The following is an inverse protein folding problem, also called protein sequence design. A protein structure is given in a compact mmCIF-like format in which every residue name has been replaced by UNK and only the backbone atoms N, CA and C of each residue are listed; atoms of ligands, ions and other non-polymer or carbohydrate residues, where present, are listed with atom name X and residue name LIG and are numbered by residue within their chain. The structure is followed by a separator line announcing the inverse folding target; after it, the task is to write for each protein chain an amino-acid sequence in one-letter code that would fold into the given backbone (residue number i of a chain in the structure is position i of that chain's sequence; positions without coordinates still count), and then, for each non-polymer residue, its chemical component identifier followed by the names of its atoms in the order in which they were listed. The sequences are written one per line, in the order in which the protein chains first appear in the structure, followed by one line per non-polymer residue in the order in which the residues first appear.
data_IF_794606978110
#
_entry.id   IF_794606978110
#
_cell.length_a   1.000
_cell.length_b   1.000
_cell.length_c   1.000
_cell.angle_alpha   90.00
_cell.angle_beta   90.00
_cell.angle_gamma   90.00
#
_symmetry.space_group_name_H-M   'P 1'
#
loop_
_entity.id
_entity.type
_entity.pdbx_description
1 polymer ?
#
# COMPACT_ATOMS: atom_id res chain seq x y z
N UNK A 1 9.05 -23.71 10.06
CA UNK A 1 8.82 -22.64 10.74
C UNK A 1 7.64 -22.56 11.14
N UNK A 2 6.94 -22.32 11.87
CA UNK A 2 5.59 -21.80 11.94
C UNK A 2 5.27 -20.06 11.76
N UNK A 3 6.36 -20.13 11.39
CA UNK A 3 6.79 -18.32 10.63
C UNK A 3 5.33 -17.98 10.11
N UNK A 4 4.34 -17.17 10.37
CA UNK A 4 3.26 -16.28 9.71
C UNK A 4 3.94 -15.87 8.51
N UNK A 5 3.68 -15.56 7.50
CA UNK A 5 4.36 -14.99 6.17
C UNK A 5 4.74 -13.28 6.43
N UNK A 6 5.71 -13.08 6.12
CA UNK A 6 6.18 -11.37 5.94
C UNK A 6 4.77 -10.33 5.51
N UNK A 7 4.12 -10.50 4.60
CA UNK A 7 3.35 -9.56 4.43
C UNK A 7 2.00 -9.69 5.84
N UNK A 8 1.97 -10.30 6.30
CA UNK A 8 1.01 -10.77 7.28
C UNK A 8 1.30 -9.90 8.65
N UNK A 9 2.80 -9.92 9.14
CA UNK A 9 3.30 -9.02 9.78
C UNK A 9 3.86 -7.63 9.68
N UNK A 10 3.63 -7.54 8.36
CA UNK A 10 3.73 -6.15 8.16
C UNK A 10 2.75 -5.85 8.41
N UNK A 11 1.28 -6.30 8.12
CA UNK A 11 -0.15 -5.52 7.62
C UNK A 11 -0.53 -5.41 9.70
N UNK A 12 -0.32 -6.25 9.85
CA UNK A 12 -0.64 -6.65 11.75
C UNK A 12 0.25 -5.25 12.63
N UNK A 13 1.31 -4.64 11.99
CA UNK A 13 1.97 -3.29 12.24
C UNK A 13 1.55 -2.15 11.35
N UNK A 14 0.84 -1.87 10.73
CA UNK A 14 0.32 -0.94 9.94
C UNK A 14 0.88 -0.55 8.30
N UNK A 15 2.06 -1.47 7.61
CA UNK A 15 2.70 -1.48 7.07
C UNK A 15 2.13 -2.35 5.73
N UNK A 16 2.42 -2.03 4.31
CA UNK A 16 1.83 -2.93 3.67
C UNK A 16 3.03 -2.54 2.59
N UNK A 17 3.06 -4.16 2.17
CA UNK A 17 4.58 -4.70 1.57
C UNK A 17 4.52 -4.36 0.21
N UNK A 18 5.78 -3.68 -0.85
CA UNK A 18 5.43 -3.64 -2.58
C UNK A 18 5.65 -4.55 -3.08
N UNK A 19 5.50 -5.72 -2.59
CA UNK A 19 5.48 -7.23 -3.46
C UNK A 19 4.55 -8.04 -2.01
N UNK A 20 3.61 -9.48 -2.85
CA UNK A 20 2.62 -9.87 -1.80
C UNK A 20 3.14 -10.94 -1.27
N UNK A 21 4.30 -11.31 -2.36
CA UNK A 21 5.02 -12.92 -2.07
C UNK A 21 6.59 -12.60 -1.49
N UNK A 22 7.46 -11.77 -2.11
CA UNK A 22 8.75 -11.29 -1.71
C UNK A 22 8.74 -10.17 -1.13
N UNK A 23 8.81 -9.31 -0.01
CA UNK A 23 8.65 -7.60 0.25
C UNK A 23 10.14 -7.58 0.10
N UNK A 24 10.77 -6.69 -0.22
CA UNK A 24 11.95 -5.99 -0.22
C UNK A 24 11.93 -4.22 0.42
N UNK A 25 10.71 -4.05 0.79
CA UNK A 25 10.40 -2.96 1.06
C UNK A 25 8.87 -2.88 2.00
N UNK A 26 8.45 -2.26 2.47
CA UNK A 26 6.96 -1.65 2.96
C UNK A 26 6.85 -0.56 3.25
N UNK A 27 5.69 0.34 2.72
CA UNK A 27 5.04 1.76 3.63
C UNK A 27 3.93 1.58 3.93
N UNK A 28 4.02 2.82 5.06
CA UNK A 28 2.45 2.85 6.09
C UNK A 28 1.25 2.59 5.32
N UNK A 29 0.67 1.91 5.82
CA UNK A 29 -0.88 2.06 5.30
C UNK A 29 -1.49 3.35 5.17
N UNK A 30 -1.36 4.31 6.10
CA UNK A 30 -2.18 5.45 6.29
C UNK A 30 -1.51 6.45 5.12
N UNK A 31 0.01 5.76 4.36
CA UNK A 31 0.88 7.05 3.30
C UNK A 31 0.09 6.08 2.36
N UNK A 32 0.30 4.79 1.88
CA UNK A 32 -0.30 4.78 0.73
C UNK A 32 -1.91 5.29 0.92
N UNK A 33 -2.79 4.96 1.68
CA UNK A 33 -4.16 5.57 1.65
C UNK A 33 -4.39 6.99 1.06
N UNK A 34 -3.10 8.35 1.20
CA UNK A 34 -3.28 9.00 1.06
C UNK A 34 -2.95 9.23 0.17
N UNK A 35 -1.71 8.54 -0.42
CA UNK A 35 -1.45 8.53 -2.15
C UNK A 35 -2.87 8.03 -3.16
N UNK A 36 -3.36 7.40 -2.82
CA UNK A 36 -4.53 6.49 -3.20
C UNK A 36 -5.96 8.17 -2.76
N UNK A 37 -6.26 8.65 -2.06
CA UNK A 37 -6.63 9.86 -1.98
C UNK A 37 -6.31 10.57 -3.55
N UNK A 38 -4.84 11.71 -3.06
CA UNK A 38 -4.49 12.50 -4.40
C UNK A 38 -4.64 11.73 -5.50
N UNK A 39 -4.66 10.99 -5.75
CA UNK A 39 -4.65 10.15 -7.49
C UNK A 39 -6.30 10.42 -7.90
N UNK A 40 -7.15 10.36 -7.41
CA UNK A 40 -8.58 11.23 -7.59
C UNK A 40 -8.74 12.63 -7.69
N UNK A 41 -7.68 13.01 -7.06
CA UNK A 41 -7.52 14.30 -7.69
C UNK A 41 -6.40 15.19 -8.60
N UNK A 42 -5.76 14.55 -8.02
CA UNK A 42 -4.51 15.10 -9.16
C UNK A 42 -4.08 14.16 -9.76
N UNK A 43 -3.30 13.83 -11.23
CA UNK A 43 -2.46 13.21 -11.79
C UNK A 43 -1.80 11.86 -11.03
N UNK A 44 -1.59 10.70 -11.23
CA UNK A 44 -0.77 9.77 -10.37
C UNK A 44 0.74 10.00 -10.56
N UNK A 45 1.45 10.85 -9.95
CA UNK A 45 2.79 11.14 -10.02
C UNK A 45 3.52 10.72 -8.81
N UNK A 46 3.64 9.33 -8.88
CA UNK A 46 4.74 8.59 -8.34
C UNK A 46 5.86 8.75 -8.20
N UNK A 47 6.27 9.35 -9.55
CA UNK A 47 7.94 10.24 -9.36
C UNK A 47 8.33 11.37 -8.57
N UNK A 48 6.93 12.64 -8.18
CA UNK A 48 6.86 13.27 -7.70
C UNK A 48 7.04 13.09 -5.70
N UNK A 49 6.01 12.10 -5.92
CA UNK A 49 6.00 11.08 -4.44
C UNK A 49 7.06 10.29 -3.80
N UNK A 50 7.70 10.17 -4.82
CA UNK A 50 8.81 9.07 -4.24
C UNK A 50 10.35 10.11 -4.27
N UNK A 51 10.09 11.34 -5.02
CA UNK A 51 10.85 11.92 -4.71
C UNK A 51 10.61 13.36 -3.05
N UNK A 52 9.78 13.22 -2.97
CA UNK A 52 9.05 13.93 -1.72
C UNK A 52 9.35 12.94 -0.74
N UNK A 53 9.13 11.99 -0.86
CA UNK A 53 9.69 10.64 0.30
C UNK A 53 11.01 10.76 0.28
N UNK A 54 12.18 10.60 -0.32
CA UNK A 54 13.24 10.51 -0.67
C UNK A 54 13.84 11.60 0.04
N UNK A 55 13.42 13.12 -0.11
CA UNK A 55 14.12 14.43 0.38
C UNK A 55 13.53 14.28 1.98
N UNK A 56 12.11 14.00 2.76
CA UNK A 56 11.72 13.28 3.46
C UNK A 56 12.89 12.61 4.82
N UNK A 57 13.03 11.08 3.78
CA UNK A 57 13.89 10.43 4.19
C UNK A 57 15.57 10.85 4.82
N UNK A 58 16.07 11.88 3.85
CA UNK A 58 16.84 12.01 3.67
C UNK A 58 17.14 13.14 5.45
N UNK A 59 16.23 14.39 4.85
CA UNK A 59 16.39 15.31 6.42
C UNK A 59 16.15 14.33 7.41
N UNK A 60 15.75 13.42 8.12
CA UNK A 60 15.60 12.51 9.23
C UNK A 60 16.36 11.15 8.90
N UNK A 61 17.86 11.41 8.59
CA UNK A 61 18.86 10.76 8.69
C UNK A 61 18.96 9.32 8.09
N UNK A 62 17.54 8.66 7.51
CA UNK A 62 17.00 7.46 7.20
C UNK A 62 17.89 6.96 5.95
N UNK A 63 19.00 7.04 5.85
CA UNK A 63 19.68 6.86 4.43
C UNK A 63 19.10 5.32 3.94
N UNK A 64 18.12 5.01 2.96
CA UNK A 64 17.92 3.78 2.07
C UNK A 64 18.70 3.38 1.08
N UNK A 65 19.37 2.15 1.07
CA UNK A 65 20.58 1.74 0.56
C UNK A 65 20.02 1.54 -1.39
N UNK A 66 18.85 1.85 -0.97
CA UNK A 66 17.93 1.28 -2.22
C UNK A 66 17.00 2.10 -3.28
N UNK A 67 17.97 3.79 -3.24
CA UNK A 67 17.25 5.04 -3.37
C UNK A 67 16.51 4.90 -4.56
N UNK A 68 17.80 4.29 -6.01
CA UNK A 68 17.14 3.72 -7.26
C UNK A 68 15.71 3.38 -7.80
N UNK A 69 15.44 3.02 -6.63
CA UNK A 69 14.09 1.77 -6.95
C UNK A 69 13.51 2.44 -6.15
N UNK A 70 13.05 3.55 -5.29
CA UNK A 70 12.07 4.14 -4.55
C UNK A 70 11.21 4.02 -5.29
N UNK A 71 11.16 4.56 -6.49
CA UNK A 71 10.23 5.13 -7.08
C UNK A 71 9.15 3.64 -7.93
N UNK A 72 10.17 3.03 -8.09
CA UNK A 72 9.60 1.83 -8.17
C UNK A 72 8.72 0.73 -7.47
N UNK A 73 9.36 0.49 -6.50
CA UNK A 73 8.63 0.05 -5.02
C UNK A 73 7.41 0.85 -4.71
N UNK A 74 7.63 2.07 -4.43
CA UNK A 74 6.44 2.93 -3.92
C UNK A 74 5.35 2.64 -5.10
N UNK A 75 5.64 3.09 -6.37
CA UNK A 75 4.64 2.07 -7.49
C UNK A 75 3.90 0.87 -7.50
N UNK A 76 4.65 0.03 -7.61
CA UNK A 76 4.05 -1.41 -7.40
C UNK A 76 3.81 -1.42 -5.67
N UNK A 77 3.92 -0.36 -4.19
CA UNK A 77 2.95 -0.92 -3.42
C UNK A 77 1.86 -0.17 -3.85
N UNK A 78 1.39 0.92 -4.46
CA UNK A 78 0.58 1.48 -4.79
C UNK A 78 -0.54 1.02 -5.59
N UNK A 79 0.02 0.38 -6.86
CA UNK A 79 -1.29 -0.95 -7.67
C UNK A 79 -1.26 -2.09 -6.63
N UNK A 80 -0.64 -2.61 -5.53
CA UNK A 80 -1.19 -3.70 -5.24
C UNK A 80 -1.69 -3.47 -3.81
N UNK A 81 -1.55 -1.72 -3.15
CA UNK A 81 -2.77 -1.79 -2.26
C UNK A 81 -4.40 -1.29 -3.04
N UNK A 82 -4.10 -0.40 -4.32
CA UNK A 82 -5.09 -0.22 -4.75
C UNK A 82 -6.10 -1.53 -5.35
N UNK A 83 -5.26 -2.73 -5.82
CA UNK A 83 -5.97 -4.21 -6.24
C UNK A 83 -6.80 -4.74 -4.86
N UNK A 84 -5.87 -4.51 -3.96
CA UNK A 84 -6.46 -4.72 -2.00
C UNK A 84 -7.97 -3.76 -2.06
N UNK A 85 -7.64 -2.49 -2.29
CA UNK A 85 -8.97 -1.30 -2.01
C UNK A 85 -10.29 -2.43 -2.40
N UNK A 86 -9.69 -2.28 -3.84
CA UNK A 86 -10.90 -3.13 -4.80
C UNK A 86 -11.66 -4.30 -4.56
N UNK A 87 -10.51 -5.06 -4.12
CA UNK A 87 -11.64 -6.47 -3.77
C UNK A 87 -11.81 -6.37 -2.31
N UNK A 88 -11.43 -5.47 -1.74
CA UNK A 88 -12.06 -5.44 -0.30
C UNK A 88 -13.20 -4.89 -0.54
N UNK A 89 -13.30 -4.18 -1.28
CA UNK A 89 -15.03 -3.41 -1.94
C UNK A 89 -15.87 -4.25 -2.17
N UNK A 90 -15.10 -5.18 -3.40
CA UNK A 90 -16.08 -5.94 -3.82
C UNK A 90 -16.89 -7.07 -2.97
N UNK A 91 -15.84 -7.57 -1.75
CA UNK A 91 -16.33 -8.45 -0.74
C UNK A 91 -16.96 -8.09 0.13
N UNK A 92 -16.72 -6.71 0.68
CA UNK A 92 -17.92 -6.02 1.35
C UNK A 92 -19.28 -5.96 1.04
N UNK A 93 -19.63 -5.24 -1.02
CA UNK A 93 -20.75 -5.43 -1.26
C UNK A 93 -21.00 -6.62 -1.07
N UNK A 94 -20.74 -7.94 -1.95
CA UNK A 94 -20.88 -9.02 -1.84
C UNK A 94 -22.03 -9.39 -0.57
N UNK A 95 -21.14 -9.26 0.78
CA UNK A 95 -22.12 -9.88 2.04
C UNK A 95 -22.55 -8.71 2.29
N UNK A 96 -22.84 -7.76 2.09
CA UNK A 96 -24.21 -6.62 2.12
C UNK A 96 -25.65 -6.82 1.53
N UNK A 97 -24.95 -7.36 0.44
CA UNK A 97 -25.97 -7.72 -0.62
C UNK A 97 -26.43 -9.30 -0.31
N UNK A 98 -25.68 -9.55 0.11
CA UNK A 98 -26.40 -11.03 0.52
C UNK A 98 -27.13 -11.40 1.76
N UNK A 99 -26.77 -10.47 2.72
CA UNK A 99 -27.59 -10.17 4.57
C UNK A 99 -29.24 -9.34 4.14
N UNK A 100 -28.82 -8.32 2.76
CA UNK A 100 -30.33 -7.95 2.41
C UNK A 100 -31.28 -8.96 1.26
N UNK A 101 -30.84 -9.62 0.92
CA UNK A 101 -31.40 -10.73 0.42
C UNK A 101 -32.21 -11.71 1.62
N UNK A 102 -31.38 -12.21 2.60
CA UNK A 102 -31.41 -12.78 4.16
C UNK A 102 -32.81 -12.28 4.86
N UNK A 103 -32.68 -11.00 4.64
CA UNK A 103 -33.95 -10.26 5.68
C UNK A 103 -34.70 -9.94 4.95
N UNK A 104 -35.00 -10.47 3.87
CA UNK A 104 -36.28 -10.40 3.05
C UNK A 104 -36.94 -11.46 2.67
#
# INVERSE_FOLDING_TARGET
CRCRPAWLQLLVRGFFPCAPVRPSMAFSIRLLSWFTCMSLHLAPNTTAWAAVLAMFWERHSVRTKHESDLRKRLAASCSWFEVLENRKDAYITTEIDGKCEADR
#
